data_IF_345535710257
#
_entry.id   IF_345535710257
#
_cell.length_a   1.000
_cell.length_b   1.000
_cell.length_c   1.000
_cell.angle_alpha   90.00
_cell.angle_beta   90.00
_cell.angle_gamma   90.00
#
_symmetry.space_group_name_H-M   'P 1'
#
loop_
_entity.id
_entity.type
_entity.pdbx_description
1 polymer ?
#
# COMPACT_ATOMS: atom_id res chain seq x y z
N UNK A 1 -11.43 5.69 -0.05
CA UNK A 1 -11.55 4.32 0.52
C UNK A 1 -10.83 3.20 -0.01
N UNK A 2 -10.47 2.46 0.26
CA UNK A 2 -10.06 1.13 -1.12
C UNK A 2 -11.12 0.53 -0.82
N UNK A 3 -12.11 -0.15 -0.21
CA UNK A 3 -12.73 -0.52 0.28
C UNK A 3 -14.33 -0.22 -0.71
N UNK A 4 -13.77 0.83 -1.48
CA UNK A 4 -15.12 1.44 -2.46
C UNK A 4 -14.43 1.06 -4.04
N UNK A 5 -13.69 0.00 -4.17
CA UNK A 5 -12.97 -0.51 -5.49
C UNK A 5 -14.10 -1.52 -5.70
N UNK A 6 -14.17 -1.58 -7.16
CA UNK A 6 -14.97 -2.60 -7.99
C UNK A 6 -14.29 -4.00 -7.92
N UNK A 7 -15.06 -4.60 -8.08
CA UNK A 7 -14.33 -6.63 -7.94
C UNK A 7 -13.49 -6.22 -9.10
N UNK A 8 -13.79 -6.04 -9.81
CA UNK A 8 -13.29 -6.69 -11.47
C UNK A 8 -11.73 -5.21 -11.38
N UNK A 9 -11.64 -4.66 -10.50
CA UNK A 9 -10.58 -3.56 -10.45
C UNK A 9 -9.36 -4.23 -9.80
N UNK A 10 -9.86 -4.88 -8.32
CA UNK A 10 -8.99 -5.41 -7.40
C UNK A 10 -7.53 -5.66 -7.68
N UNK A 11 -7.13 -6.46 -8.61
CA UNK A 11 -6.43 -7.08 -9.23
C UNK A 11 -5.19 -5.76 -9.29
N UNK A 12 -5.51 -4.60 -10.18
CA UNK A 12 -4.91 -3.68 -10.20
C UNK A 12 -4.30 -2.84 -8.92
N UNK A 13 -4.88 -2.74 -7.84
CA UNK A 13 -4.68 -2.68 -6.02
C UNK A 13 -3.67 -3.63 -5.72
N UNK A 14 -3.14 -4.27 -6.11
CA UNK A 14 -2.21 -5.61 -5.13
C UNK A 14 -1.27 -5.95 -6.24
N UNK A 15 -1.27 -4.90 -7.88
CA UNK A 15 0.09 -4.78 -8.72
C UNK A 15 0.77 -3.08 -8.29
N UNK A 16 0.02 -2.74 -7.73
CA UNK A 16 0.58 -0.89 -7.72
C UNK A 16 1.67 -0.85 -6.12
N UNK A 17 2.74 -0.73 -6.60
CA UNK A 17 3.60 -0.30 -6.01
C UNK A 17 3.42 0.73 -4.50
N UNK A 18 2.24 1.87 -5.66
CA UNK A 18 2.77 3.08 -4.72
C UNK A 18 1.14 2.93 -3.89
N UNK A 19 0.41 1.55 -4.01
CA UNK A 19 -0.33 1.50 -2.64
C UNK A 19 0.18 0.81 -1.11
N UNK A 20 1.49 0.09 -1.55
CA UNK A 20 2.07 -0.56 -0.23
C UNK A 20 3.00 0.48 0.25
N UNK A 21 3.65 1.23 -0.43
CA UNK A 21 4.58 2.09 0.10
C UNK A 21 3.81 3.56 0.80
N UNK A 22 2.23 3.86 0.21
CA UNK A 22 1.47 4.70 0.86
C UNK A 22 1.14 4.31 1.80
N UNK A 23 0.86 2.28 2.14
CA UNK A 23 0.23 2.32 3.15
C UNK A 23 1.68 1.98 4.58
N UNK A 24 2.86 1.84 4.36
CA UNK A 24 3.91 1.68 4.74
C UNK A 24 4.03 3.26 5.94
N UNK A 25 4.24 4.23 4.69
CA UNK A 25 4.48 5.80 5.09
C UNK A 25 3.18 6.25 6.30
N UNK A 26 1.99 5.93 5.91
CA UNK A 26 1.26 5.85 6.86
C UNK A 26 0.89 5.31 7.66
N UNK A 27 1.61 4.06 8.12
CA UNK A 27 1.74 3.23 9.36
C UNK A 27 2.87 3.91 9.97
N UNK A 28 3.61 3.95 9.59
CA UNK A 28 4.80 4.89 10.16
C UNK A 28 4.81 5.99 11.01
N UNK A 29 3.79 7.25 10.69
CA UNK A 29 3.85 8.31 11.30
C UNK A 29 2.48 8.41 11.94
N UNK A 30 1.15 7.35 11.92
CA UNK A 30 0.15 7.79 12.75
C UNK A 30 0.24 6.74 13.22
N UNK A 31 1.15 5.52 13.60
CA UNK A 31 1.81 4.35 14.97
C UNK A 31 2.38 5.39 15.81
N UNK A 32 2.59 6.31 15.66
CA UNK A 32 3.43 7.18 16.52
C UNK A 32 2.79 8.52 17.38
N UNK A 33 1.57 9.09 16.79
CA UNK A 33 0.19 9.53 17.33
C UNK A 33 -0.50 9.23 18.09
N UNK A 34 -0.19 9.45 20.02
CA UNK A 34 -0.85 8.64 20.53
C UNK A 34 -2.46 9.71 21.36
N UNK A 35 -2.40 11.04 20.87
CA UNK A 35 -3.41 12.14 21.09
C UNK A 35 -3.41 13.13 19.91
N UNK A 36 -4.69 12.99 19.58
CA UNK A 36 -5.01 14.40 18.58
C UNK A 36 -6.63 15.03 19.62
N UNK A 37 -5.96 16.23 19.34
CA UNK A 37 -7.10 17.50 20.26
C UNK A 37 -8.20 17.85 18.98
N UNK A 38 -9.52 16.75 19.53
CA UNK A 38 -10.88 17.40 18.69
C UNK A 38 -11.41 18.58 19.72
N UNK A 39 -12.11 19.35 18.95
CA UNK A 39 -13.18 20.07 19.26
C UNK A 39 -14.60 19.41 19.40
N UNK A 40 -14.87 19.49 20.77
CA UNK A 40 -16.29 18.69 21.02
C UNK A 40 -17.65 19.06 20.33
N UNK A 41 -17.37 20.02 19.41
CA UNK A 41 -19.25 20.90 18.34
C UNK A 41 -18.72 19.79 17.38
N UNK A 42 -17.59 18.89 17.21
CA UNK A 42 -17.25 17.88 15.90
C UNK A 42 -18.17 16.69 16.14
N UNK A 43 -19.11 16.03 15.21
CA UNK A 43 -19.67 14.51 15.72
C UNK A 43 -18.75 13.50 15.05
N UNK A 44 -17.49 13.66 14.61
CA UNK A 44 -17.27 12.97 13.98
C UNK A 44 -15.38 12.95 13.52
N UNK A 45 -15.13 12.95 15.18
CA UNK A 45 -13.53 13.42 15.28
C UNK A 45 -12.66 12.16 15.40
N UNK A 46 -11.71 11.82 15.10
CA UNK A 46 -10.19 11.38 15.79
C UNK A 46 -9.42 11.54 16.41
N UNK A 47 -9.44 10.79 17.48
CA UNK A 47 -8.64 11.08 18.45
C UNK A 47 -7.36 10.53 18.68
N UNK A 48 -6.60 9.80 17.89
CA UNK A 48 -5.38 8.82 17.83
C UNK A 48 -5.14 8.57 16.19
N UNK A 49 -4.08 8.26 16.25
CA UNK A 49 -3.28 7.53 14.66
C UNK A 49 -3.92 6.36 14.56
N UNK A 50 -4.59 5.55 15.45
CA UNK A 50 -4.57 4.30 14.99
C UNK A 50 -6.19 4.22 14.66
N UNK A 51 -6.60 5.22 15.43
CA UNK A 51 -8.08 5.89 14.70
C UNK A 51 -8.20 6.40 13.38
N UNK A 52 -6.76 7.02 13.02
CA UNK A 52 -7.03 7.30 11.78
C UNK A 52 -6.79 6.56 10.90
N UNK A 53 -5.74 5.55 10.69
CA UNK A 53 -5.51 4.42 10.41
C UNK A 53 -6.54 3.35 9.79
N UNK A 54 -7.48 3.13 10.86
CA UNK A 54 -8.94 2.36 10.93
C UNK A 54 -9.92 2.88 10.09
N UNK A 55 -9.89 4.60 9.89
CA UNK A 55 -11.20 5.12 9.25
C UNK A 55 -10.84 5.50 7.82
N UNK A 56 -9.28 4.86 7.54
CA UNK A 56 -8.64 5.45 6.11
C UNK A 56 -8.70 3.64 5.66
N UNK A 57 -8.93 2.73 6.42
CA UNK A 57 -8.68 1.18 6.04
C UNK A 57 -7.47 1.07 5.37
N UNK A 58 -6.26 1.34 6.37
CA UNK A 58 -5.28 1.18 6.55
C UNK A 58 -4.40 -0.10 7.52
N UNK A 59 -5.63 -0.38 8.27
CA UNK A 59 -5.13 -1.30 9.24
C UNK A 59 -5.30 -2.67 8.95
N UNK A 60 -5.45 -3.13 7.62
CA UNK A 60 -6.13 -4.48 7.24
C UNK A 60 -5.05 -5.44 6.87
N UNK A 61 -3.53 -5.01 6.86
CA UNK A 61 -2.00 -5.37 6.50
C UNK A 61 -1.00 -5.15 7.84
N UNK A 62 -0.23 -5.83 7.99
CA UNK A 62 1.27 -5.82 8.70
C UNK A 62 2.22 -5.00 7.65
N UNK A 63 2.93 -4.05 8.30
CA UNK A 63 3.93 -3.07 7.81
C UNK A 63 5.27 -4.17 7.11
N UNK A 64 5.10 -5.47 7.77
CA UNK A 64 6.10 -6.60 6.71
C UNK A 64 5.84 -6.55 5.39
N UNK A 65 4.41 -7.04 5.40
CA UNK A 65 3.65 -7.98 4.56
C UNK A 65 3.67 -6.48 3.44
N UNK A 66 3.76 -5.34 3.05
CA UNK A 66 3.68 -4.06 2.83
C UNK A 66 5.43 -4.00 2.17
N UNK A 67 6.19 -4.22 3.01
CA UNK A 67 7.52 -4.07 2.48
C UNK A 67 8.19 -5.39 1.81
N UNK A 68 7.76 -6.86 2.29
CA UNK A 68 7.52 -7.97 1.14
C UNK A 68 7.03 -7.69 -0.21
N UNK A 69 5.67 -7.24 -0.12
CA UNK A 69 5.36 -7.16 -1.30
C UNK A 69 6.06 -5.78 -2.41
N UNK A 70 6.62 -4.89 -2.17
CA UNK A 70 7.15 -4.04 -2.34
C UNK A 70 8.47 -4.78 -3.41
N UNK A 71 9.14 -5.72 -2.56
CA UNK A 71 9.91 -6.42 -2.66
C UNK A 71 9.89 -6.94 -3.77
N UNK A 72 9.22 -7.90 -3.56
CA UNK A 72 8.29 -9.21 -4.40
C UNK A 72 7.77 -8.40 -5.83
N UNK A 73 7.65 -7.46 -5.93
CA UNK A 73 6.78 -6.65 -6.89
C UNK A 73 8.12 -6.16 -7.65
N UNK A 74 9.03 -5.57 -6.83
CA UNK A 74 10.18 -5.36 -8.00
C UNK A 74 11.16 -6.27 -8.64
N UNK A 75 11.30 -7.03 -7.87
CA UNK A 75 11.99 -9.20 -8.45
C UNK A 75 11.07 -9.11 -9.54
N UNK A 76 9.71 -9.04 -9.01
CA UNK A 76 8.98 -9.58 -10.60
C UNK A 76 9.00 -8.95 -11.78
N UNK A 77 9.05 -7.54 -11.91
CA UNK A 77 9.08 -6.55 -12.86
C UNK A 77 10.50 -6.64 -13.45
N UNK A 78 11.71 -6.76 -12.70
CA UNK A 78 12.65 -6.80 -13.07
C UNK A 78 13.30 -8.53 -14.11
N UNK A 79 12.70 -9.48 -13.30
CA UNK A 79 13.02 -10.77 -13.52
C UNK A 79 11.91 -10.78 -14.96
N UNK A 80 10.76 -10.06 -15.31
CA UNK A 80 10.01 -10.31 -16.64
C UNK A 80 11.01 -9.67 -17.23
N UNK A 81 11.56 -8.44 -17.23
CA UNK A 81 12.27 -7.48 -17.96
C UNK A 81 13.31 -8.24 -18.66
N UNK A 82 14.07 -9.14 -17.65
CA UNK A 82 14.93 -9.98 -18.06
C UNK A 82 14.77 -11.04 -19.25
N UNK A 83 13.40 -11.36 -18.70
CA UNK A 83 13.11 -12.69 -19.78
C UNK A 83 12.83 -11.81 -21.25
N UNK A 84 11.71 -11.13 -21.15
CA UNK A 84 12.40 -10.31 -22.61
C UNK A 84 13.15 -9.92 -23.10
N UNK A 85 13.93 -8.98 -22.45
CA UNK A 85 15.44 -9.09 -23.03
C UNK A 85 16.02 -10.32 -23.13
N UNK A 86 16.21 -11.29 -23.02
CA UNK A 86 17.02 -12.45 -23.50
C UNK A 86 16.29 -12.79 -24.41
N UNK A 87 15.03 -13.40 -24.57
CA UNK A 87 14.13 -13.54 -25.53
C UNK A 87 14.18 -12.59 -26.71
N UNK A 88 14.64 -11.30 -26.40
CA UNK A 88 15.06 -10.31 -27.94
C UNK A 88 16.21 -10.77 -28.62
N UNK A 89 17.47 -10.32 -27.28
CA UNK A 89 18.54 -10.98 -27.46
C UNK A 89 18.98 -12.41 -28.72
N UNK A 90 18.12 -13.42 -28.47
CA UNK A 90 18.80 -14.80 -28.82
C UNK A 90 17.83 -14.91 -30.56
N UNK A 91 16.52 -13.98 -30.32
CA UNK A 91 15.95 -13.49 -32.19
C UNK A 91 17.20 -12.78 -33.06
N UNK A 92 18.14 -12.25 -31.88
CA UNK A 92 18.73 -11.13 -32.92
C UNK A 92 20.43 -12.24 -33.55
N UNK A 93 20.29 -13.33 -32.89
CA UNK A 93 21.64 -14.39 -33.09
C UNK A 93 20.89 -15.64 -33.94
#
# INVERSE_FOLDING_TARGET
NTDNTPDYFIWLEYISPLKYAYRGVMRAFWSTVLDIPCDPTRTNCVHNGAAVLKNASLDKASMVLDVAALLGLNFGFRFIGMLFLARNVKKRD
#
